data_IF_217828079728
#
_entry.id   IF_217828079728
#
_cell.length_a   1.000
_cell.length_b   1.000
_cell.length_c   1.000
_cell.angle_alpha   90.00
_cell.angle_beta   90.00
_cell.angle_gamma   90.00
#
_symmetry.space_group_name_H-M   'P 1'
#
loop_
_entity.id
_entity.type
_entity.pdbx_description
1 polymer ?
#
# COMPACT_ATOMS: atom_id res chain seq x y z
N UNK A 1 14.46 -0.72 -2.77
CA UNK A 1 13.83 -0.34 -1.98
C UNK A 1 12.26 0.46 -2.21
N UNK A 2 11.37 -0.01 -1.71
CA UNK A 2 9.98 0.67 -1.88
C UNK A 2 9.57 1.66 -0.91
N UNK A 3 8.90 2.77 -2.08
CA UNK A 3 8.26 3.52 -1.17
C UNK A 3 6.52 2.96 -0.47
N UNK A 4 6.59 2.99 1.02
CA UNK A 4 5.78 2.08 1.62
C UNK A 4 4.70 3.67 2.69
N UNK A 5 3.44 2.69 2.77
CA UNK A 5 3.05 3.61 3.04
C UNK A 5 1.54 2.41 3.95
N UNK A 6 1.06 2.83 5.31
CA UNK A 6 0.67 2.22 6.20
C UNK A 6 -0.91 1.73 5.51
N UNK A 7 -1.80 0.84 5.78
CA UNK A 7 -2.89 -0.02 5.09
C UNK A 7 -3.96 0.61 6.06
N UNK A 8 -4.24 1.38 5.31
CA UNK A 8 -6.16 1.60 5.74
C UNK A 8 -6.96 0.66 6.50
N UNK A 9 -6.63 0.09 6.09
CA UNK A 9 -7.72 -1.49 6.38
C UNK A 9 -7.10 -2.71 6.19
N UNK A 10 -6.70 -3.38 7.49
CA UNK A 10 -6.02 -4.98 7.58
C UNK A 10 -6.04 -6.03 6.60
N UNK A 11 -5.28 -6.37 5.94
CA UNK A 11 -5.93 -7.46 4.85
C UNK A 11 -6.10 -8.95 5.71
N UNK A 12 -5.73 -9.10 6.70
CA UNK A 12 -6.45 -9.78 7.50
C UNK A 12 -7.62 -10.15 8.05
N UNK A 13 -8.28 -8.66 7.43
CA UNK A 13 -9.84 -8.92 7.50
C UNK A 13 -10.61 -8.78 6.08
N UNK A 14 -10.18 -8.94 5.20
CA UNK A 14 -10.28 -8.97 3.73
C UNK A 14 -11.28 -9.66 3.79
N UNK A 15 -12.37 -10.10 2.67
CA UNK A 15 -12.50 -11.21 2.79
C UNK A 15 -13.00 -11.22 0.74
N UNK A 16 -12.51 -12.69 0.22
CA UNK A 16 -12.96 -13.33 -1.13
C UNK A 16 -14.26 -13.28 -1.33
N UNK A 17 -15.04 -13.09 -2.17
CA UNK A 17 -15.74 -14.04 -2.19
C UNK A 17 -16.14 -15.29 -3.34
N UNK A 18 -16.68 -15.83 -2.83
CA UNK A 18 -16.57 -17.34 -3.51
C UNK A 18 -17.92 -17.30 -3.44
N UNK A 19 -18.70 -17.55 -4.76
CA UNK A 19 -20.25 -17.38 -5.24
C UNK A 19 -20.96 -16.65 -4.25
N UNK A 20 -22.16 -17.34 -3.68
CA UNK A 20 -22.98 -16.16 -2.96
C UNK A 20 -22.57 -16.25 -1.09
N UNK A 21 -21.41 -16.45 -1.25
CA UNK A 21 -20.57 -16.13 0.31
C UNK A 21 -19.19 -15.46 -0.09
N UNK A 22 -18.81 -14.93 1.18
CA UNK A 22 -17.69 -14.12 1.48
C UNK A 22 -16.93 -15.20 2.39
N UNK A 23 -15.54 -15.55 2.32
CA UNK A 23 -15.10 -16.10 3.21
C UNK A 23 -13.45 -15.54 3.16
N UNK A 24 -12.62 -15.81 3.85
CA UNK A 24 -11.54 -15.10 4.30
C UNK A 24 -10.45 -14.85 3.45
N UNK A 25 -9.76 -13.78 3.17
CA UNK A 25 -8.66 -13.60 1.54
C UNK A 25 -7.42 -14.20 2.59
N UNK A 26 -7.03 -14.41 3.71
CA UNK A 26 -6.07 -14.45 4.63
C UNK A 26 -6.64 -15.96 5.47
N UNK A 27 -6.32 -17.08 5.90
CA UNK A 27 -6.50 -18.22 6.54
C UNK A 27 -5.56 -17.58 7.61
N UNK A 28 -6.08 -17.14 8.85
CA UNK A 28 -5.84 -16.57 9.84
C UNK A 28 -6.49 -17.01 11.10
N UNK A 29 -5.94 -16.62 12.69
CA UNK A 29 -6.37 -16.13 13.62
C UNK A 29 -7.01 -14.66 13.82
N UNK A 30 -6.62 -13.79 13.45
CA UNK A 30 -6.41 -12.24 13.33
C UNK A 30 -8.10 -11.81 12.28
N UNK A 31 -8.98 -12.54 12.18
CA UNK A 31 -10.38 -12.73 11.44
C UNK A 31 -11.08 -11.80 12.58
N UNK A 32 -11.20 -11.72 13.32
CA UNK A 32 -12.33 -11.36 14.87
C UNK A 32 -11.63 -10.65 15.77
N UNK A 33 -9.56 -10.62 15.40
CA UNK A 33 -8.98 -9.78 16.35
C UNK A 33 -8.97 -8.11 16.26
N UNK A 34 -8.64 -7.51 17.61
CA UNK A 34 -8.10 -6.25 17.05
C UNK A 34 -7.41 -5.41 16.55
N UNK A 35 -7.56 -4.77 15.42
CA UNK A 35 -6.60 -3.77 15.01
C UNK A 35 -5.26 -4.29 15.52
N UNK A 36 -4.78 -3.75 16.51
CA UNK A 36 -3.75 -3.42 17.29
C UNK A 36 -2.96 -4.70 18.11
N UNK A 37 -3.68 -5.89 17.45
CA UNK A 37 -3.11 -7.24 18.01
C UNK A 37 -3.00 -7.59 16.20
N UNK A 38 -2.95 -7.00 15.55
CA UNK A 38 -2.64 -7.55 13.68
C UNK A 38 -0.76 -7.96 13.90
N UNK A 39 -0.08 -8.10 13.11
CA UNK A 39 0.93 -7.62 12.62
C UNK A 39 0.88 -6.82 11.47
N UNK A 40 2.30 -5.75 12.21
CA UNK A 40 2.47 -4.78 11.28
C UNK A 40 2.77 -4.38 9.94
N UNK A 41 2.38 -4.55 9.12
CA UNK A 41 1.67 -4.48 7.24
C UNK A 41 1.39 -3.42 6.74
N UNK A 42 2.22 -2.94 5.76
CA UNK A 42 2.25 -1.80 5.02
C UNK A 42 1.83 -2.81 3.66
N UNK A 43 1.77 -1.52 2.43
CA UNK A 43 1.31 -1.62 0.93
C UNK A 43 2.42 -1.02 0.14
N UNK A 44 3.07 -1.15 -0.77
CA UNK A 44 3.95 -0.24 -1.80
C UNK A 44 3.20 0.72 -2.78
N UNK A 45 3.16 2.09 -2.21
CA UNK A 45 2.56 2.90 -2.56
C UNK A 45 2.82 3.50 -3.89
N UNK A 46 3.80 2.50 -4.43
CA UNK A 46 4.09 3.30 -6.10
C UNK A 46 4.66 4.56 -6.45
N UNK A 47 5.03 5.08 -5.87
CA UNK A 47 5.70 5.99 -5.47
C UNK A 47 7.06 6.15 -5.95
N UNK A 48 7.92 5.22 -5.68
CA UNK A 48 9.47 5.43 -5.64
C UNK A 48 9.65 3.67 -5.57
N UNK A 49 10.42 3.78 -6.12
CA UNK A 49 10.75 1.87 -6.52
C UNK A 49 12.35 2.01 -6.97
N UNK A 50 13.52 1.90 -5.82
CA UNK A 50 14.88 2.12 -6.39
C UNK A 50 15.24 0.24 -6.38
N UNK A 51 15.57 0.01 -7.79
CA UNK A 51 15.56 -1.48 -8.25
C UNK A 51 17.51 -1.76 -8.95
N UNK A 52 17.71 -2.62 -8.81
CA UNK A 52 19.28 -2.58 -9.28
C UNK A 52 18.46 -3.33 -10.63
N UNK A 53 19.34 -2.58 -11.83
CA UNK A 53 19.41 -3.21 -13.29
C UNK A 53 19.58 -4.68 -13.26
N UNK A 54 20.67 -4.88 -12.32
CA UNK A 54 21.20 -6.58 -12.99
C UNK A 54 20.04 -7.55 -12.23
N UNK A 55 18.62 -7.25 -11.50
CA UNK A 55 17.96 -7.65 -10.82
C UNK A 55 17.07 -8.18 -12.12
N UNK A 56 16.42 -7.11 -12.52
CA UNK A 56 15.98 -7.04 -13.48
C UNK A 56 15.82 -7.34 -15.20
N UNK A 57 17.54 -7.64 -15.25
CA UNK A 57 17.69 -7.95 -17.07
C UNK A 57 18.07 -9.30 -16.22
N UNK A 58 18.52 -9.78 -15.31
CA UNK A 58 18.99 -11.29 -15.29
C UNK A 58 17.84 -11.95 -14.25
N UNK A 59 16.75 -11.53 -14.25
CA UNK A 59 15.73 -12.23 -13.54
C UNK A 59 14.51 -11.86 -14.08
N UNK A 60 13.53 -12.74 -13.82
CA UNK A 60 11.84 -12.53 -14.10
C UNK A 60 11.26 -11.89 -13.20
N UNK A 61 12.29 -10.98 -12.23
CA UNK A 61 11.25 -10.73 -11.39
C UNK A 61 11.87 -8.67 -10.46
N UNK A 62 10.80 -8.18 -10.31
CA UNK A 62 10.75 -6.78 -10.26
C UNK A 62 11.75 -6.85 -8.55
N UNK A 63 11.53 -7.47 -7.78
CA UNK A 63 11.92 -7.57 -6.98
C UNK A 63 12.29 -8.65 -6.27
N UNK A 64 13.91 -8.28 -5.71
CA UNK A 64 14.56 -9.34 -5.21
C UNK A 64 13.96 -9.78 -3.82
N UNK A 65 14.94 -10.98 -3.00
CA UNK A 65 14.19 -11.20 -1.88
C UNK A 65 14.84 -10.12 -0.45
N UNK A 66 15.24 -9.20 -0.63
CA UNK A 66 15.57 -8.33 -0.32
C UNK A 66 15.22 -6.84 -0.33
N UNK A 67 14.27 -6.32 0.09
CA UNK A 67 13.14 -5.32 -0.20
C UNK A 67 14.02 -4.15 0.95
N UNK A 68 14.76 -3.35 0.77
CA UNK A 68 14.35 -2.06 1.66
C UNK A 68 13.26 -1.14 1.60
N UNK A 69 12.95 -0.61 2.86
CA UNK A 69 11.58 0.51 2.81
C UNK A 69 11.44 2.13 2.73
N UNK A 70 11.05 2.61 2.14
CA UNK A 70 11.00 4.17 2.75
C UNK A 70 9.64 4.55 3.24
N UNK A 71 9.08 4.46 4.04
CA UNK A 71 7.74 4.88 4.87
C UNK A 71 7.03 6.62 4.43
N UNK A 72 5.61 6.48 3.89
CA UNK A 72 5.81 7.90 3.21
C UNK A 72 4.79 8.28 3.79
N UNK A 73 4.16 9.47 3.87
CA UNK A 73 2.97 10.10 4.71
C UNK A 73 1.82 9.72 3.78
N UNK A 74 0.99 9.70 4.80
CA UNK A 74 -0.45 9.83 4.18
C UNK A 74 -1.46 10.94 2.74
N UNK A 75 -0.69 12.20 2.89
CA UNK A 75 -0.56 13.09 1.85
C UNK A 75 -0.18 12.68 0.41
N UNK A 76 1.20 12.79 0.51
CA UNK A 76 2.11 12.30 -0.74
C UNK A 76 1.41 10.76 -1.15
N UNK A 77 0.89 9.55 -0.53
CA UNK A 77 0.17 8.53 -0.91
C UNK A 77 -0.58 8.45 -1.89
N UNK A 78 -1.56 9.77 -2.60
CA UNK A 78 -2.48 9.86 -3.54
C UNK A 78 -1.99 9.36 -4.75
N UNK A 79 -2.15 8.17 -4.87
CA UNK A 79 -2.24 7.81 -6.54
C UNK A 79 -3.77 8.73 -7.31
N UNK A 80 -3.75 8.67 -9.01
CA UNK A 80 -4.47 10.05 -9.22
C UNK A 80 -5.56 8.81 -10.18
N UNK A 81 -6.37 7.89 -9.95
CA UNK A 81 -7.14 7.00 -10.92
C UNK A 81 -8.29 7.32 -11.87
N UNK A 82 -9.14 8.38 -10.52
CA UNK A 82 -10.05 9.50 -10.60
C UNK A 82 -10.20 10.81 -10.62
N UNK A 83 -10.95 11.49 -11.59
CA UNK A 83 -11.05 12.78 -11.30
C UNK A 83 -11.39 13.46 -9.78
N UNK A 84 -12.19 12.55 -8.81
CA UNK A 84 -12.18 13.17 -7.52
C UNK A 84 -10.97 12.58 -6.69
N UNK A 85 -9.79 11.80 -7.29
CA UNK A 85 -8.88 11.45 -6.80
C UNK A 85 -7.84 12.82 -6.89
N UNK A 86 -7.94 13.43 -7.99
CA UNK A 86 -7.54 14.92 -8.55
C UNK A 86 -7.84 16.06 -7.85
N UNK A 87 -8.92 16.07 -8.01
CA UNK A 87 -9.96 17.43 -7.01
C UNK A 87 -9.01 16.97 -5.68
N UNK A 88 -9.12 15.70 -5.02
CA UNK A 88 -9.04 15.64 -3.68
C UNK A 88 -7.03 16.30 -3.24
N UNK A 89 -6.41 15.63 -4.13
CA UNK A 89 -5.23 15.72 -4.64
C UNK A 89 -4.55 17.55 -4.56
N UNK A 90 -5.44 18.55 -5.70
CA UNK A 90 -5.30 19.85 -5.76
C UNK A 90 -5.42 20.12 -4.23
N UNK A 91 -6.83 19.77 -3.51
CA UNK A 91 -7.18 20.24 -2.44
C UNK A 91 -6.02 20.67 -1.25
N UNK A 92 -5.78 18.70 -0.95
CA UNK A 92 -4.24 18.75 -0.21
C UNK A 92 -3.25 19.46 -0.79
N UNK A 93 -2.82 19.30 -1.72
CA UNK A 93 -1.56 20.02 -2.42
C UNK A 93 -1.67 21.78 -1.90
N UNK A 94 -2.85 22.55 -2.51
CA UNK A 94 -3.06 23.81 -1.92
C UNK A 94 -2.86 24.61 -0.31
N UNK A 95 -3.74 23.19 0.72
CA UNK A 95 -3.85 23.77 2.00
C UNK A 95 -2.47 22.94 2.55
N UNK A 96 -1.86 21.82 2.58
CA UNK A 96 -1.19 21.24 3.76
C UNK A 96 0.25 21.47 2.81
N UNK A 97 0.66 21.90 1.49
CA UNK A 97 1.61 21.58 1.24
C UNK A 97 2.48 23.30 0.52
N UNK A 98 1.18 23.85 0.11
CA UNK A 98 1.57 24.93 -0.30
C UNK A 98 1.81 26.15 0.66
N UNK A 99 1.62 25.99 1.97
CA UNK A 99 1.94 26.81 2.95
C UNK A 99 2.83 26.66 3.46
N UNK A 100 3.86 26.50 2.99
CA UNK A 100 5.16 26.50 4.08
C UNK A 100 6.50 27.25 3.27
#
# INVERSE_FOLDING_TARGET
VRGITKVPYSPYWMKKKDNEKLISFIDSDFEYSPRQSHPDVCQGNGAIDVLRSSIIMNHEIIYGENIGFIEMDEISRTDIDTELDFIIAEFLYKNYWNRS
#
